data_IF_539823455983
#
_entry.id   IF_539823455983
#
_cell.length_a   1.000
_cell.length_b   1.000
_cell.length_c   1.000
_cell.angle_alpha   90.00
_cell.angle_beta   90.00
_cell.angle_gamma   90.00
#
_symmetry.space_group_name_H-M   'P 1'
#
loop_
_entity.id
_entity.type
_entity.pdbx_description
1 polymer ?
#
# COMPACT_ATOMS: atom_id res chain seq x y z
N UNK A 1 29.88 -18.59 -67.18
CA UNK A 1 30.62 -18.61 -65.65
C UNK A 1 29.83 -18.36 -64.51
N UNK A 2 29.45 -19.30 -64.18
CA UNK A 2 27.88 -18.99 -63.14
C UNK A 2 29.59 -19.42 -61.33
N UNK A 3 29.47 -18.15 -60.74
CA UNK A 3 29.82 -18.53 -59.68
C UNK A 3 29.30 -18.46 -58.41
N UNK A 4 29.14 -19.90 -58.25
CA UNK A 4 28.40 -20.59 -57.01
C UNK A 4 29.11 -19.77 -55.82
N UNK A 5 28.45 -18.99 -54.97
CA UNK A 5 28.49 -18.55 -54.17
C UNK A 5 28.02 -19.54 -53.02
N UNK A 6 28.69 -20.72 -52.20
CA UNK A 6 28.24 -21.36 -51.48
C UNK A 6 28.00 -20.43 -49.83
N UNK A 7 26.78 -20.28 -49.56
CA UNK A 7 26.83 -19.80 -48.55
C UNK A 7 26.84 -20.81 -47.21
N UNK A 8 28.45 -20.56 -46.60
CA UNK A 8 28.58 -21.39 -45.41
C UNK A 8 27.21 -21.28 -44.02
N UNK A 9 26.02 -21.87 -44.15
CA UNK A 9 25.78 -21.88 -43.05
C UNK A 9 26.31 -22.65 -41.34
N UNK A 10 26.56 -21.44 -41.24
CA UNK A 10 27.17 -21.38 -39.51
C UNK A 10 26.69 -22.17 -38.67
N UNK A 11 26.44 -23.54 -38.42
CA UNK A 11 25.44 -24.09 -37.29
C UNK A 11 25.91 -23.58 -36.16
N UNK A 12 25.29 -23.43 -35.17
CA UNK A 12 25.42 -22.57 -33.68
C UNK A 12 25.67 -24.32 -32.58
N UNK A 13 27.06 -23.71 -32.70
CA UNK A 13 27.69 -24.78 -31.49
C UNK A 13 26.79 -24.91 -30.08
N UNK A 14 26.53 -26.15 -29.57
CA UNK A 14 26.04 -26.15 -28.58
C UNK A 14 26.49 -25.57 -27.42
N UNK A 15 27.54 -25.16 -27.38
CA UNK A 15 28.78 -24.41 -26.39
C UNK A 15 28.41 -22.89 -26.73
N UNK A 16 27.65 -22.63 -27.82
CA UNK A 16 28.06 -21.09 -27.96
C UNK A 16 26.70 -20.74 -27.73
N UNK A 17 25.66 -21.93 -28.10
CA UNK A 17 24.10 -21.56 -27.62
C UNK A 17 24.17 -21.66 -25.85
N UNK A 18 24.54 -22.58 -24.88
CA UNK A 18 25.12 -22.49 -23.62
C UNK A 18 25.44 -21.30 -23.00
N UNK A 19 26.73 -20.35 -23.57
CA UNK A 19 26.92 -19.09 -22.89
C UNK A 19 26.37 -18.17 -23.56
N UNK A 20 25.25 -18.61 -24.50
CA UNK A 20 24.48 -17.36 -24.18
C UNK A 20 23.26 -17.52 -23.93
N UNK A 21 22.72 -18.74 -23.34
CA UNK A 21 22.23 -18.66 -22.23
C UNK A 21 22.14 -18.24 -20.95
N UNK A 22 23.61 -18.65 -20.59
CA UNK A 22 23.96 -18.26 -19.63
C UNK A 22 24.12 -16.35 -19.18
N UNK A 23 24.89 -16.16 -20.28
CA UNK A 23 24.23 -14.39 -20.34
C UNK A 23 23.63 -13.39 -20.08
N UNK A 24 22.44 -14.33 -21.36
CA UNK A 24 21.26 -13.57 -20.92
C UNK A 24 20.55 -13.56 -19.80
N UNK A 25 20.56 -14.89 -19.12
CA UNK A 25 20.18 -15.62 -17.68
C UNK A 25 21.09 -14.37 -16.39
N UNK A 26 22.50 -13.74 -16.75
CA UNK A 26 22.68 -13.28 -15.41
C UNK A 26 22.02 -11.46 -16.03
N UNK A 27 21.87 -11.24 -16.96
CA UNK A 27 21.76 -10.32 -17.61
C UNK A 27 20.05 -10.03 -17.00
N UNK A 28 19.22 -11.04 -17.84
CA UNK A 28 17.33 -10.81 -16.67
C UNK A 28 17.76 -10.45 -15.34
N UNK A 29 18.74 -11.36 -14.35
CA UNK A 29 18.92 -11.61 -13.52
C UNK A 29 19.54 -9.87 -12.54
N UNK A 30 19.90 -9.26 -12.65
CA UNK A 30 20.52 -7.87 -12.89
C UNK A 30 19.39 -6.48 -13.14
N UNK A 31 18.66 -6.95 -14.33
CA UNK A 31 17.31 -6.13 -14.50
C UNK A 31 16.24 -6.30 -13.19
N UNK A 32 15.78 -7.32 -12.38
CA UNK A 32 15.05 -7.24 -12.08
C UNK A 32 14.97 -6.95 -10.52
N UNK A 33 16.12 -6.60 -9.73
CA UNK A 33 16.92 -6.19 -8.75
C UNK A 33 15.88 -4.43 -8.54
N UNK A 34 16.72 -3.79 -9.29
CA UNK A 34 16.41 -2.19 -9.34
C UNK A 34 14.36 -2.00 -9.42
N UNK A 35 14.19 -2.83 -10.45
CA UNK A 35 12.39 -2.71 -10.29
C UNK A 35 11.39 -3.05 -9.05
N UNK A 36 12.03 -3.82 -8.26
CA UNK A 36 11.87 -4.19 -6.77
C UNK A 36 12.20 -2.76 -5.74
N UNK A 37 12.79 -2.60 -5.59
CA UNK A 37 13.11 -0.95 -4.89
C UNK A 37 12.47 -0.02 -5.53
N UNK A 38 12.34 0.22 -6.51
CA UNK A 38 11.40 1.26 -7.10
C UNK A 38 9.99 1.41 -6.42
N UNK A 39 9.32 0.20 -6.76
CA UNK A 39 8.07 -0.21 -6.10
C UNK A 39 8.39 -0.24 -4.76
N UNK A 40 8.69 -0.83 -4.03
CA UNK A 40 8.91 -0.27 -2.53
C UNK A 40 9.16 0.84 -2.13
N UNK A 41 10.00 1.93 -2.72
CA UNK A 41 9.73 3.14 -2.86
C UNK A 41 8.85 4.33 -2.80
N UNK A 42 7.99 3.30 -3.86
CA UNK A 42 7.11 4.20 -4.04
C UNK A 42 5.86 4.19 -3.62
N UNK A 43 5.56 2.70 -3.04
CA UNK A 43 5.02 2.40 -1.81
C UNK A 43 5.16 2.79 -0.56
N UNK A 44 6.34 3.23 0.06
CA UNK A 44 6.58 3.82 1.05
C UNK A 44 6.04 5.29 0.67
N UNK A 45 6.41 6.02 -0.10
CA UNK A 45 5.67 7.35 -0.41
C UNK A 45 4.76 7.60 -0.59
N UNK A 46 3.99 6.95 -0.71
CA UNK A 46 2.45 6.60 -1.04
C UNK A 46 1.79 6.97 0.48
N UNK A 47 2.10 5.77 1.21
CA UNK A 47 1.72 5.56 2.43
C UNK A 47 1.99 6.78 3.33
N UNK A 48 3.15 7.22 3.31
CA UNK A 48 3.77 8.45 4.02
C UNK A 48 2.60 9.67 3.48
N UNK A 49 2.04 10.06 2.35
CA UNK A 49 1.12 10.82 1.88
C UNK A 49 0.27 10.71 2.62
N UNK A 50 -0.81 9.30 2.24
CA UNK A 50 -1.45 9.00 3.25
C UNK A 50 -1.95 8.79 4.54
N UNK A 51 -0.92 9.02 5.54
CA UNK A 51 -1.02 9.43 6.77
C UNK A 51 -0.51 10.94 6.81
N UNK A 52 -0.58 11.24 6.10
CA UNK A 52 -0.36 13.56 6.13
C UNK A 52 -2.15 13.50 5.52
N UNK A 53 -2.32 12.70 4.55
CA UNK A 53 -3.64 13.35 4.58
C UNK A 53 -4.69 12.70 5.67
N UNK A 54 -4.47 11.62 6.47
CA UNK A 54 -5.27 11.04 7.90
C UNK A 54 -5.09 11.80 8.71
N UNK A 55 -3.67 12.53 8.75
CA UNK A 55 -3.79 13.78 10.02
C UNK A 55 -4.35 14.58 9.78
N UNK A 56 -4.73 15.44 8.53
CA UNK A 56 -5.17 16.72 8.77
C UNK A 56 -6.64 16.15 8.57
N UNK A 57 -7.20 14.94 8.15
CA UNK A 57 -8.85 14.53 8.97
C UNK A 57 -8.95 14.03 9.60
N UNK A 58 -7.92 13.95 10.82
CA UNK A 58 -8.43 14.03 12.11
C UNK A 58 -8.47 15.61 13.17
N UNK A 59 -7.51 16.37 12.60
CA UNK A 59 -7.33 17.32 12.89
C UNK A 59 -8.80 18.53 12.61
N UNK A 60 -9.47 18.36 11.26
CA UNK A 60 -9.80 19.05 10.68
C UNK A 60 -11.36 18.59 11.33
N UNK A 61 -12.09 16.78 11.64
CA UNK A 61 -12.81 16.09 12.28
C UNK A 61 -12.41 16.92 13.75
N UNK A 62 -11.52 17.03 14.18
CA UNK A 62 -11.29 18.09 15.85
C UNK A 62 -11.67 18.96 15.59
N UNK A 63 -11.46 19.58 14.82
CA UNK A 63 -11.95 21.55 14.80
C UNK A 63 -13.23 21.50 14.39
N UNK A 64 -14.21 20.66 13.66
CA UNK A 64 -15.57 21.03 13.75
C UNK A 64 -16.57 20.17 14.71
N UNK A 65 -15.95 18.88 15.91
CA UNK A 65 -16.68 17.95 16.39
C UNK A 65 -16.10 18.76 17.92
N UNK A 66 -14.99 19.24 17.81
CA UNK A 66 -14.48 19.23 19.45
C UNK A 66 -13.76 17.94 20.01
N UNK A 67 -14.02 17.10 19.19
CA UNK A 67 -13.05 15.61 19.70
C UNK A 67 -12.60 15.03 18.55
N UNK A 68 -11.84 14.20 18.90
CA UNK A 68 -11.16 12.85 18.13
C UNK A 68 -12.08 11.73 17.67
N UNK A 69 -12.13 11.28 16.38
CA UNK A 69 -13.40 10.10 15.98
C UNK A 69 -12.60 9.38 17.00
N UNK A 70 -14.27 8.15 17.52
CA UNK A 70 -13.64 6.95 17.99
C UNK A 70 -13.06 5.87 17.28
N UNK A 71 -12.36 5.15 17.44
CA UNK A 71 -11.78 3.75 16.76
C UNK A 71 -12.79 2.69 15.81
N UNK A 72 -13.07 2.37 14.69
CA UNK A 72 -13.80 1.67 14.29
C UNK A 72 -13.54 0.24 14.70
N UNK A 73 -14.42 -0.94 14.28
CA UNK A 73 -13.93 -2.02 15.13
C UNK A 73 -13.48 -2.83 13.97
N UNK A 74 -11.94 -3.28 14.28
CA UNK A 74 -11.35 -4.24 13.81
C UNK A 74 -11.76 -5.69 12.85
N UNK A 75 -12.67 -6.13 13.71
CA UNK A 75 -13.05 -7.68 13.46
C UNK A 75 -14.04 -7.67 12.12
N UNK A 76 -14.77 -6.20 11.76
CA UNK A 76 -15.94 -6.60 10.67
C UNK A 76 -14.72 -6.27 9.65
N UNK A 77 -15.92 -7.20 8.47
CA UNK A 77 -15.40 -7.48 7.04
C UNK A 77 -15.73 -6.31 6.57
N UNK A 78 -14.52 -5.61 5.62
CA UNK A 78 -14.85 -4.51 4.56
C UNK A 78 -15.89 -3.98 4.33
N UNK A 79 -16.84 -4.86 3.70
CA UNK A 79 -18.18 -5.32 3.04
C UNK A 79 -19.82 -4.96 4.45
N UNK A 80 -19.04 -5.39 5.60
CA UNK A 80 -20.06 -4.85 6.57
C UNK A 80 -20.47 -3.34 6.45
N UNK A 81 -21.70 -3.04 6.70
CA UNK A 81 -22.42 -1.25 6.71
C UNK A 81 -21.52 -0.72 7.62
N UNK A 82 -21.46 -1.23 8.97
CA UNK A 82 -20.73 -0.56 9.61
C UNK A 82 -19.39 -0.79 10.13
N UNK A 83 -18.12 -1.01 9.29
CA UNK A 83 -16.91 -1.56 8.96
C UNK A 83 -16.40 0.16 8.55
N UNK A 84 -15.36 0.77 9.21
CA UNK A 84 -14.71 2.06 8.49
C UNK A 84 -15.80 3.12 9.52
N UNK A 85 -16.52 3.02 10.24
CA UNK A 85 -17.80 3.98 11.14
C UNK A 85 -17.06 4.37 12.51
N UNK A 86 -16.41 5.21 12.89
CA UNK A 86 -16.37 5.79 14.12
C UNK A 86 -17.96 5.56 14.99
N UNK A 87 -17.52 4.45 16.21
CA UNK A 87 -18.50 3.97 17.11
C UNK A 87 -18.78 4.57 18.55
N UNK A 88 -19.50 4.75 19.48
CA UNK A 88 -20.65 5.77 18.60
C UNK A 88 -20.25 7.02 17.88
N UNK A 89 -20.94 7.00 16.92
CA UNK A 89 -20.70 8.96 16.43
C UNK A 89 -21.49 10.10 17.67
N UNK A 90 -22.16 10.04 18.59
CA UNK A 90 -22.91 10.34 19.42
C UNK A 90 -22.51 10.93 20.27
N UNK A 91 -20.64 11.49 20.64
CA UNK A 91 -20.47 12.10 22.15
C UNK A 91 -20.43 11.71 22.97
N UNK A 92 -20.73 9.89 22.93
CA UNK A 92 -20.69 9.02 24.39
C UNK A 92 -18.97 8.32 24.02
N UNK A 93 -18.95 8.12 25.14
CA UNK A 93 -17.23 7.68 25.50
C UNK A 93 -17.35 6.55 24.51
N UNK A 94 -15.92 6.56 23.77
CA UNK A 94 -15.75 5.65 22.85
C UNK A 94 -15.57 3.82 22.99
N UNK A 95 -16.55 3.39 22.91
CA UNK A 95 -17.10 1.96 23.42
C UNK A 95 -15.05 0.79 23.61
N UNK A 96 -14.31 1.71 22.33
CA UNK A 96 -12.87 0.99 22.54
C UNK A 96 -11.82 2.43 22.43
N UNK A 97 -11.08 2.02 23.09
CA UNK A 97 -9.49 3.24 22.64
C UNK A 97 -8.53 3.08 21.56
N UNK A 98 -9.28 1.70 21.42
CA UNK A 98 -7.91 0.96 20.25
C UNK A 98 -8.57 0.06 19.14
N UNK A 99 -8.38 0.27 18.13
CA UNK A 99 -8.86 -0.51 16.60
C UNK A 99 -8.40 -0.02 15.27
N UNK A 100 -8.78 0.39 14.70
CA UNK A 100 -8.52 0.85 12.64
C UNK A 100 -8.94 2.09 12.78
N UNK A 101 -8.97 2.53 11.94
CA UNK A 101 -9.26 4.35 11.79
C UNK A 101 -10.44 4.03 10.93
N UNK A 102 -11.20 5.04 11.49
CA UNK A 102 -12.50 5.41 10.79
C UNK A 102 -12.67 5.81 9.72
N UNK A 103 -12.06 5.21 8.55
CA UNK A 103 -12.02 5.73 6.74
C UNK A 103 -13.01 6.26 6.92
N UNK A 104 -14.55 5.42 6.91
CA UNK A 104 -15.60 6.18 6.13
C UNK A 104 -15.95 7.38 6.81
N UNK A 105 -15.70 7.42 8.27
CA UNK A 105 -16.67 8.86 8.92
C UNK A 105 -15.82 9.89 9.16
N UNK A 106 -14.22 9.53 8.39
CA UNK A 106 -13.58 10.73 7.97
C UNK A 106 -12.74 11.30 6.82
N UNK A 107 -13.92 10.10 5.87
CA UNK A 107 -13.55 10.27 3.76
C UNK A 107 -12.03 9.64 3.74
N UNK A 108 -11.26 9.17 4.56
CA UNK A 108 -9.99 8.82 4.38
C UNK A 108 -9.93 7.66 3.78
N UNK A 109 -8.49 7.01 3.16
CA UNK A 109 -8.34 5.51 2.41
C UNK A 109 -8.41 4.89 3.56
N UNK A 110 -8.91 3.60 3.65
CA UNK A 110 -8.94 2.31 4.21
C UNK A 110 -7.98 1.82 4.45
N UNK A 111 -7.09 1.49 3.07
CA UNK A 111 -5.49 0.52 3.25
C UNK A 111 -4.57 1.29 3.13
N UNK A 112 -3.16 0.72 3.31
CA UNK A 112 -2.23 1.22 2.93
C UNK A 112 -1.61 0.62 1.77
N UNK A 113 -0.62 1.28 0.86
CA UNK A 113 0.27 0.79 -0.03
C UNK A 113 0.14 -0.86 -0.14
N UNK A 114 0.20 -1.67 1.06
CA UNK A 114 0.89 -2.66 1.13
C UNK A 114 -1.23 -3.44 1.85
N UNK A 115 -1.81 -3.08 1.39
CA UNK A 115 -3.97 -3.71 2.00
C UNK A 115 -3.57 -3.58 3.16
N UNK A 116 -3.34 -2.98 4.25
CA UNK A 116 -3.53 -3.25 5.25
C UNK A 116 -4.15 -1.98 5.71
N UNK A 117 -5.25 -2.38 6.93
CA UNK A 117 -5.89 -1.79 7.58
C UNK A 117 -5.03 -0.21 8.61
N UNK A 118 -4.96 0.97 8.62
CA UNK A 118 -4.47 1.70 9.21
C UNK A 118 -4.29 1.05 10.93
N UNK A 119 -3.71 1.28 11.66
CA UNK A 119 -4.42 1.44 13.70
C UNK A 119 -4.45 2.41 13.96
N UNK A 120 -5.45 2.67 14.91
CA UNK A 120 -5.77 3.54 15.37
C UNK A 120 -6.17 3.59 16.68
N UNK A 121 -5.68 4.53 17.86
CA UNK A 121 -6.04 4.63 18.87
C UNK A 121 -5.90 5.84 19.31
N UNK A 122 -7.04 6.30 20.41
CA UNK A 122 -7.22 7.70 21.03
C UNK A 122 -7.56 7.68 21.94
N UNK A 123 -6.47 8.56 22.83
CA UNK A 123 -7.12 8.71 24.50
C UNK A 123 -8.47 8.99 24.95
N UNK A 124 -9.06 8.59 25.84
CA UNK A 124 -10.43 8.77 26.20
C UNK A 124 -10.79 10.51 26.74
N UNK A 125 -9.60 10.97 27.16
CA UNK A 125 -9.59 12.26 27.19
C UNK A 125 -9.85 13.14 25.74
N UNK A 126 -9.25 12.64 24.86
CA UNK A 126 -9.32 13.51 23.56
C UNK A 126 -10.88 12.69 22.58
N UNK A 127 -11.37 11.82 23.33
CA UNK A 127 -12.75 11.03 22.03
C UNK A 127 -13.80 11.85 23.04
N UNK A 128 -14.11 12.43 24.19
CA UNK A 128 -15.12 13.23 24.64
C UNK A 128 -15.18 14.77 24.44
N UNK A 129 -16.34 15.34 24.05
CA UNK A 129 -16.24 16.68 23.60
C UNK A 129 -15.86 17.61 25.05
N UNK A 130 -15.70 19.01 24.68
CA UNK A 130 -15.21 19.59 26.16
C UNK A 130 -16.10 20.68 25.95
#
# INVERSE_FOLDING_TARGET
MASSVASAEAGFSLVELAIALAVLGVMLTGLLGPLQQLRTHQRQQDTRAALAAIRQGLLGYAMSHGRLPCPADPALADSHAQAGLALPDTGMPCQRQAGVLPWKTMGAPALDAWGHRYSYAVAARYSQPV
#
